data_IF_567319120470
#
_entry.id   IF_567319120470
#
_cell.length_a   1.000
_cell.length_b   1.000
_cell.length_c   1.000
_cell.angle_alpha   90.00
_cell.angle_beta   90.00
_cell.angle_gamma   90.00
#
_symmetry.space_group_name_H-M   'P 1'
#
loop_
_entity.id
_entity.type
_entity.pdbx_description
1 polymer ?
#
# COMPACT_ATOMS: atom_id res chain seq x y z
N UNK A 1 -11.98 5.52 -21.02
CA UNK A 1 -12.69 4.72 -19.62
C UNK A 1 -11.80 4.98 -18.51
N UNK A 2 -12.75 4.76 -17.87
CA UNK A 2 -11.79 5.22 -16.28
C UNK A 2 -10.60 3.95 -15.47
N UNK A 3 -9.71 4.23 -15.59
CA UNK A 3 -8.63 2.81 -14.94
C UNK A 3 -9.48 2.71 -13.45
N UNK A 4 -9.28 1.14 -13.29
CA UNK A 4 -9.52 0.43 -11.98
C UNK A 4 -8.44 0.18 -11.04
N UNK A 5 -7.51 -0.14 -11.34
CA UNK A 5 -5.87 -0.07 -11.27
C UNK A 5 -5.56 1.62 -10.36
N UNK A 6 -5.35 1.42 -9.16
CA UNK A 6 -5.49 2.88 -8.03
C UNK A 6 -3.93 3.20 -8.55
N UNK A 7 -3.41 4.64 -8.26
CA UNK A 7 -2.09 5.17 -8.21
C UNK A 7 -1.98 5.78 -7.19
N UNK A 8 -0.94 5.31 -6.11
CA UNK A 8 -0.68 5.74 -4.95
C UNK A 8 0.65 6.97 -5.35
N UNK A 9 0.86 8.17 -4.80
CA UNK A 9 1.50 9.06 -5.04
C UNK A 9 2.19 9.60 -3.67
N UNK A 10 3.11 9.29 -3.50
CA UNK A 10 4.23 9.95 -2.04
C UNK A 10 4.15 11.40 -2.40
N UNK A 11 3.84 12.22 -1.50
CA UNK A 11 4.13 14.14 -1.59
C UNK A 11 5.47 13.44 -1.13
N UNK A 12 5.86 15.14 -1.35
CA UNK A 12 7.14 15.63 -1.02
C UNK A 12 8.37 16.63 -1.60
N UNK A 13 9.08 16.82 -1.92
CA UNK A 13 9.56 18.47 -2.01
C UNK A 13 9.25 18.68 -3.73
N UNK A 14 8.92 17.62 -4.51
CA UNK A 14 8.62 17.86 -6.11
C UNK A 14 6.80 18.17 -6.06
N UNK A 15 6.44 17.54 -4.92
CA UNK A 15 5.16 18.27 -5.01
C UNK A 15 4.71 19.36 -4.38
N UNK A 16 5.48 19.87 -3.99
CA UNK A 16 5.56 21.64 -3.24
C UNK A 16 4.90 22.74 -3.82
N UNK A 17 5.39 22.70 -5.22
CA UNK A 17 5.06 23.69 -5.76
C UNK A 17 3.65 23.52 -6.20
N UNK A 18 3.13 24.79 -6.32
CA UNK A 18 1.35 25.39 -6.51
C UNK A 18 1.20 24.43 -8.22
N UNK A 19 -0.13 23.96 -8.12
CA UNK A 19 -0.21 23.49 -8.74
C UNK A 19 -0.03 21.77 -9.44
N UNK A 20 1.20 21.26 -9.07
CA UNK A 20 1.18 19.82 -8.69
C UNK A 20 0.40 18.95 -8.35
N UNK A 21 0.30 19.59 -7.35
CA UNK A 21 -0.98 17.91 -6.94
C UNK A 21 -2.53 17.83 -7.35
N UNK A 22 -3.08 19.09 -7.97
CA UNK A 22 -3.89 19.54 -8.73
C UNK A 22 -3.76 18.57 -10.10
N UNK A 23 -2.78 18.51 -10.67
CA UNK A 23 -2.46 18.20 -12.12
C UNK A 23 -1.80 16.65 -11.40
N UNK A 24 -1.73 16.22 -10.63
CA UNK A 24 -1.31 14.60 -10.32
C UNK A 24 -2.60 14.03 -10.01
N UNK A 25 -3.85 14.64 -9.67
CA UNK A 25 -5.06 14.41 -9.29
C UNK A 25 -5.68 14.06 -10.55
N UNK A 26 -5.32 15.14 -11.50
CA UNK A 26 -6.06 15.23 -12.79
C UNK A 26 -5.63 13.89 -13.97
N UNK A 27 -3.98 13.50 -13.26
CA UNK A 27 -3.42 12.57 -14.11
C UNK A 27 -3.54 11.33 -13.47
N UNK A 28 -4.14 11.18 -12.93
CA UNK A 28 -4.91 9.76 -12.22
C UNK A 28 -4.48 9.34 -10.79
N UNK A 29 -3.94 10.01 -9.97
CA UNK A 29 -3.84 9.81 -7.84
C UNK A 29 -5.14 9.45 -7.69
N UNK A 30 -5.19 8.78 -7.27
CA UNK A 30 -6.40 7.90 -6.43
C UNK A 30 -5.86 7.81 -4.56
N UNK A 31 -4.65 8.57 -4.38
CA UNK A 31 -4.37 8.03 -2.80
C UNK A 31 -3.08 8.73 -2.96
N UNK A 32 -2.59 10.17 -2.01
CA UNK A 32 -1.73 10.53 -1.34
C UNK A 32 -1.09 9.60 -0.22
N UNK A 33 0.29 9.12 -0.65
CA UNK A 33 1.20 8.72 0.68
C UNK A 33 2.38 9.81 1.17
N UNK A 34 2.17 10.13 2.40
CA UNK A 34 3.17 10.29 3.64
C UNK A 34 4.10 9.63 4.04
N UNK A 35 5.89 10.05 3.37
CA UNK A 35 6.59 9.23 4.34
C UNK A 35 7.00 9.33 5.64
N UNK A 36 6.66 9.14 6.45
CA UNK A 36 7.44 9.59 7.93
C UNK A 36 8.82 9.16 8.22
N UNK A 37 9.55 8.30 7.48
CA UNK A 37 10.45 8.04 7.73
C UNK A 37 11.37 9.69 6.97
N UNK A 38 10.55 10.67 6.30
CA UNK A 38 11.41 11.98 6.06
C UNK A 38 10.56 12.79 6.59
N UNK A 39 11.12 14.71 6.62
CA UNK A 39 10.26 15.48 6.91
C UNK A 39 9.63 15.34 8.77
N UNK A 40 9.15 16.36 9.07
CA UNK A 40 8.61 17.39 10.05
C UNK A 40 7.05 16.72 10.13
N UNK A 41 6.35 16.57 11.28
CA UNK A 41 4.68 16.90 11.38
C UNK A 41 4.14 18.28 10.65
N UNK A 42 5.02 19.36 10.53
CA UNK A 42 4.63 21.06 10.23
C UNK A 42 4.38 20.46 8.98
N UNK A 43 5.55 19.54 8.17
CA UNK A 43 5.96 19.70 6.35
C UNK A 43 4.57 18.73 5.80
N UNK A 44 4.51 18.07 6.49
CA UNK A 44 3.65 16.60 6.21
C UNK A 44 1.86 17.74 6.34
N UNK A 45 1.98 18.14 7.61
CA UNK A 45 0.62 18.70 7.57
C UNK A 45 0.37 19.97 6.79
N UNK A 46 1.10 20.87 5.83
CA UNK A 46 1.28 21.25 4.94
C UNK A 46 0.57 21.06 3.77
N UNK A 47 1.42 19.50 3.41
CA UNK A 47 1.24 18.27 2.34
C UNK A 47 -0.33 18.29 2.14
N UNK A 48 -1.05 17.90 3.34
CA UNK A 48 -2.14 17.28 4.22
C UNK A 48 -2.87 18.17 3.53
N UNK A 49 -2.70 19.32 3.64
CA UNK A 49 -3.78 20.68 3.66
C UNK A 49 -3.74 20.85 2.15
N UNK A 50 -2.76 20.62 0.95
CA UNK A 50 -2.76 20.85 0.36
C UNK A 50 -3.61 20.00 -1.18
N UNK A 51 -3.23 18.67 -0.45
CA UNK A 51 -3.84 17.71 -1.11
C UNK A 51 -5.42 17.88 -0.91
N UNK A 52 -5.62 17.53 0.14
CA UNK A 52 -7.17 18.12 0.91
C UNK A 52 -8.17 19.18 0.00
N UNK A 53 -7.73 20.32 -0.53
CA UNK A 53 -7.89 21.71 -1.12
C UNK A 53 -7.81 21.63 -2.56
N UNK A 54 -6.44 20.35 -3.35
CA UNK A 54 -6.58 20.11 -4.57
C UNK A 54 -7.63 19.01 -4.86
N UNK A 55 -8.31 17.84 -4.01
CA UNK A 55 -9.09 16.97 -4.12
C UNK A 55 -10.51 17.64 -4.14
N UNK A 56 -10.63 19.03 -3.13
CA UNK A 56 -12.12 19.52 -3.45
C UNK A 56 -11.77 20.35 -4.64
N UNK A 57 -11.00 20.96 -5.04
CA UNK A 57 -11.09 21.39 -6.63
C UNK A 57 -11.53 20.73 -7.47
N UNK A 58 -11.21 19.80 -7.18
CA UNK A 58 -10.99 18.50 -8.62
C UNK A 58 -12.36 17.53 -8.14
N UNK A 59 -13.05 17.97 -7.21
CA UNK A 59 -14.39 17.22 -6.71
C UNK A 59 -14.22 15.37 -6.51
N UNK A 60 -12.92 15.32 -6.57
CA UNK A 60 -12.71 14.14 -6.35
C UNK A 60 -12.42 13.22 -4.64
N UNK A 61 -12.83 11.78 -4.81
CA UNK A 61 -12.22 11.57 -3.30
C UNK A 61 -10.82 11.25 -3.62
N UNK A 62 -9.67 11.46 -3.12
CA UNK A 62 -8.89 11.30 -2.41
C UNK A 62 -8.28 10.42 -0.74
N UNK A 63 -7.52 9.58 -0.94
CA UNK A 63 -6.98 8.78 0.13
C UNK A 63 -5.59 9.41 0.62
N UNK A 64 -5.50 9.27 1.93
CA UNK A 64 -4.04 9.39 2.90
C UNK A 64 -3.60 8.43 3.37
N UNK A 65 -1.97 8.36 3.32
CA UNK A 65 -1.37 7.42 3.76
C UNK A 65 -0.49 7.60 4.27
N UNK A 66 -0.72 7.46 5.59
CA UNK A 66 0.69 7.47 6.35
C UNK A 66 0.99 6.05 7.17
N UNK A 67 2.82 6.83 6.28
CA UNK A 67 3.81 5.30 6.34
C UNK A 67 5.05 5.81 7.22
N UNK A 68 4.91 4.49 8.43
CA UNK A 68 5.39 4.91 9.34
C UNK A 68 6.93 4.05 8.77
N UNK A 69 7.99 5.23 10.08
CA UNK A 69 9.62 4.42 9.76
C UNK A 69 9.78 3.25 9.79
N UNK A 70 9.22 2.63 11.09
CA UNK A 70 9.38 1.87 11.92
C UNK A 70 10.63 1.34 12.22
N UNK A 71 10.36 0.66 13.21
CA UNK A 71 11.67 -0.20 13.79
C UNK A 71 13.14 -0.63 12.69
N UNK A 72 13.56 0.70 12.79
CA UNK A 72 15.22 -0.17 12.21
C UNK A 72 16.31 -0.65 12.95
N UNK A 73 17.11 -1.47 12.74
CA UNK A 73 17.86 -2.06 12.97
C UNK A 73 19.26 -0.95 12.17
N UNK A 74 19.96 -0.31 12.81
CA UNK A 74 21.35 0.79 12.29
C UNK A 74 22.67 0.28 13.15
N UNK A 75 23.44 0.63 12.52
CA UNK A 75 25.02 0.95 12.75
C UNK A 75 25.01 2.32 13.63
N UNK A 76 26.01 2.48 14.48
CA UNK A 76 26.51 3.31 15.04
C UNK A 76 26.85 4.54 14.39
N UNK A 77 27.81 5.35 15.17
CA UNK A 77 28.34 6.29 14.59
C UNK A 77 29.85 6.08 14.40
N UNK A 78 30.68 6.49 13.17
CA UNK A 78 31.79 5.89 12.77
C UNK A 78 32.60 7.74 12.94
N UNK A 79 33.72 7.01 13.57
CA UNK A 79 34.56 8.29 13.88
C UNK A 79 34.74 9.28 13.01
N UNK A 80 35.66 8.93 11.14
CA UNK A 80 35.53 9.58 10.49
C UNK A 80 34.49 9.87 9.22
N UNK A 81 33.51 9.39 10.35
CA UNK A 81 31.78 9.82 9.29
C UNK A 81 31.54 8.27 8.10
N UNK A 82 32.99 7.56 7.82
CA UNK A 82 33.22 6.97 6.73
C UNK A 82 34.06 6.06 6.57
N UNK A 83 34.10 4.79 6.23
CA UNK A 83 35.31 3.91 6.66
C UNK A 83 34.90 3.00 5.00
N UNK A 84 36.10 2.31 4.72
CA UNK A 84 36.40 1.34 3.67
C UNK A 84 36.03 -0.06 4.24
N UNK A 85 35.38 -0.91 4.15
CA UNK A 85 35.61 -1.98 4.61
C UNK A 85 36.32 -2.77 3.16
N UNK A 86 37.00 -3.84 3.81
CA UNK A 86 37.58 -4.88 2.73
C UNK A 86 37.35 -6.71 2.80
N UNK A 87 36.60 -6.76 1.93
CA UNK A 87 36.44 -8.18 2.23
C UNK A 87 37.91 -9.37 2.66
N UNK A 88 36.93 -10.16 3.32
CA UNK A 88 37.60 -11.30 4.35
C UNK A 88 38.37 -10.45 5.38
N UNK A 89 38.10 -9.69 5.91
CA UNK A 89 38.41 -8.96 6.74
C UNK A 89 37.65 -9.04 8.10
N UNK A 90 38.23 -9.17 9.25
CA UNK A 90 37.02 -9.30 10.75
C UNK A 90 36.45 -8.09 11.22
N UNK A 91 34.82 -7.86 10.89
CA UNK A 91 34.62 -6.58 11.45
C UNK A 91 33.52 -6.80 12.90
N UNK A 92 33.91 -6.47 13.44
CA UNK A 92 32.65 -6.30 14.95
C UNK A 92 31.83 -5.61 15.03
N UNK A 93 30.41 -5.97 15.40
CA UNK A 93 29.13 -5.70 15.50
C UNK A 93 29.53 -5.36 17.05
N UNK A 94 29.64 -4.49 17.93
CA UNK A 94 29.50 -4.03 19.42
C UNK A 94 28.84 -3.53 19.83
N UNK A 95 28.13 -4.33 21.27
CA UNK A 95 27.62 -4.13 21.84
C UNK A 95 27.70 -2.77 22.60
N UNK A 96 28.19 -2.09 22.90
CA UNK A 96 28.96 -1.13 23.72
C UNK A 96 29.26 0.69 22.49
N UNK A 97 28.07 1.46 22.71
CA UNK A 97 28.34 2.65 21.65
C UNK A 97 29.97 3.39 21.94
N UNK A 98 30.39 2.93 21.52
CA UNK A 98 31.83 3.92 21.20
C UNK A 98 31.91 4.37 19.30
N UNK A 99 32.36 5.25 19.14
CA UNK A 99 32.85 5.65 17.78
C UNK A 99 33.53 4.35 17.19
N UNK A 100 33.05 3.93 16.02
CA UNK A 100 33.61 2.62 14.98
C UNK A 100 34.87 3.22 14.02
N UNK A 101 35.54 2.21 13.44
CA UNK A 101 36.58 2.51 12.24
C UNK A 101 36.37 1.28 11.54
N UNK A 102 37.20 1.02 10.59
CA UNK A 102 37.50 -0.25 9.88
C UNK A 102 37.29 -1.84 10.33
N UNK A 103 37.25 -1.89 11.69
CA UNK A 103 37.60 -3.24 12.58
C UNK A 103 36.02 -3.43 12.98
N UNK A 104 35.34 -2.30 13.55
CA UNK A 104 34.22 -1.96 14.60
C UNK A 104 33.39 -1.18 14.59
N UNK A 105 31.96 -1.59 15.06
CA UNK A 105 30.76 -0.47 14.66
C UNK A 105 29.79 -0.92 15.86
N UNK A 106 29.58 0.24 16.77
CA UNK A 106 27.71 -0.16 17.28
C UNK A 106 27.08 -0.86 16.43
N UNK A 107 25.87 -1.65 17.32
CA UNK A 107 24.45 -1.68 16.29
C UNK A 107 23.32 -0.93 17.71
N UNK A 108 22.36 -0.16 17.32
CA UNK A 108 21.07 -0.06 18.45
C UNK A 108 20.67 -0.64 18.78
N UNK A 109 20.79 -2.16 17.66
CA UNK A 109 19.39 -3.08 18.80
C UNK A 109 20.86 -4.13 19.49
N UNK A 110 20.44 -3.75 20.80
CA UNK A 110 20.79 -4.46 22.08
C UNK A 110 21.15 -5.88 22.01
N UNK A 111 19.58 -6.46 21.57
CA UNK A 111 19.47 -8.22 21.83
C UNK A 111 20.34 -8.98 20.10
N UNK A 112 20.92 -8.18 19.33
CA UNK A 112 20.86 -9.05 18.22
C UNK A 112 22.45 -10.30 18.60
N UNK A 113 23.24 -9.97 19.03
CA UNK A 113 24.15 -10.48 19.80
C UNK A 113 23.25 -12.41 20.37
N UNK A 114 22.12 -11.87 20.82
CA UNK A 114 21.05 -13.05 21.19
C UNK A 114 20.49 -14.25 20.12
N UNK A 115 20.13 -13.69 18.92
CA UNK A 115 19.18 -13.70 17.97
C UNK A 115 19.86 -14.18 17.07
N UNK A 116 21.22 -14.11 16.64
CA UNK A 116 22.25 -14.49 15.49
C UNK A 116 23.10 -15.54 15.99
N UNK A 117 23.62 -16.35 15.21
CA UNK A 117 24.24 -17.58 15.47
C UNK A 117 25.49 -17.57 14.64
N UNK A 118 26.75 -18.55 14.62
CA UNK A 118 27.91 -18.33 13.69
C UNK A 118 27.35 -19.25 12.35
N UNK A 119 27.68 -18.54 11.68
CA UNK A 119 26.98 -18.58 9.84
C UNK A 119 26.12 -18.13 9.37
N UNK A 120 25.00 -16.91 10.11
CA UNK A 120 24.18 -16.64 9.69
C UNK A 120 24.72 -15.05 9.23
N UNK A 121 24.25 -14.47 8.12
CA UNK A 121 24.52 -13.30 7.16
C UNK A 121 23.51 -11.71 7.60
N UNK A 122 24.70 -11.31 7.70
CA UNK A 122 24.09 -9.69 7.74
C UNK A 122 24.38 -8.50 6.96
N UNK A 123 23.51 -7.90 6.49
CA UNK A 123 23.62 -6.88 5.34
C UNK A 123 23.81 -5.43 5.54
N UNK A 124 24.70 -4.95 4.92
CA UNK A 124 24.77 -3.41 5.78
C UNK A 124 24.37 -2.71 4.66
N UNK A 125 23.46 -1.50 4.92
CA UNK A 125 23.61 -0.35 3.47
C UNK A 125 22.70 -1.00 2.62
N UNK A 126 21.52 -1.57 2.37
CA UNK A 126 20.21 -1.96 2.32
C UNK A 126 21.40 -3.48 1.00
N UNK A 127 21.66 -4.15 1.76
CA UNK A 127 22.96 -5.55 0.86
C UNK A 127 24.19 -5.12 0.21
N UNK A 128 24.29 -3.79 0.66
CA UNK A 128 26.00 -3.00 -0.15
C UNK A 128 27.10 -3.81 -0.01
N UNK A 129 27.26 -4.31 1.39
CA UNK A 129 28.16 -5.31 2.11
C UNK A 129 27.34 -6.18 2.96
N UNK A 130 27.95 -7.56 2.62
CA UNK A 130 27.45 -8.60 3.46
C UNK A 130 28.64 -9.10 4.44
N UNK A 131 28.22 -9.66 5.93
CA UNK A 131 28.72 -9.73 6.83
C UNK A 131 28.46 -11.62 6.69
N UNK A 132 29.55 -12.32 7.40
CA UNK A 132 28.85 -13.61 8.04
C UNK A 132 29.48 -13.47 9.35
N UNK A 133 28.87 -14.01 10.62
CA UNK A 133 28.67 -14.21 11.78
C UNK A 133 29.82 -15.44 11.67
N UNK A 134 31.17 -14.89 12.70
CA UNK A 134 32.03 -16.45 12.76
C UNK A 134 31.98 -16.43 14.11
N UNK A 135 31.20 -16.11 15.09
CA UNK A 135 31.05 -15.80 16.58
C UNK A 135 30.52 -14.92 17.48
N UNK A 136 30.22 -15.27 18.82
CA UNK A 136 29.67 -14.36 19.53
C UNK A 136 30.93 -14.25 20.47
N UNK A 137 31.40 -13.14 21.03
CA UNK A 137 32.08 -12.71 21.81
C UNK A 137 31.72 -12.17 22.78
N UNK A 138 31.11 -12.61 23.73
CA UNK A 138 30.41 -12.22 25.05
C UNK A 138 29.15 -11.64 24.38
N UNK A 139 29.05 -9.92 24.01
CA UNK A 139 27.95 -9.62 23.50
C UNK A 139 28.00 -8.73 22.42
N UNK A 140 29.61 -8.99 21.66
CA UNK A 140 29.94 -8.79 20.35
C UNK A 140 29.88 -9.87 19.77
N UNK A 141 29.54 -9.76 18.40
CA UNK A 141 28.99 -9.90 17.48
C UNK A 141 30.40 -9.94 16.27
N UNK A 142 31.14 -11.03 15.92
CA UNK A 142 32.62 -11.19 15.02
C UNK A 142 32.26 -11.70 13.58
N UNK A 143 32.06 -11.05 12.79
CA UNK A 143 32.13 -11.32 11.86
C UNK A 143 33.44 -11.10 10.15
N UNK A 144 33.05 -11.74 9.59
CA UNK A 144 33.76 -11.84 8.28
C UNK A 144 32.95 -10.72 6.82
N UNK A 145 33.11 -10.01 6.54
CA UNK A 145 33.21 -9.37 5.30
C UNK A 145 33.19 -10.19 4.18
N UNK A 146 32.03 -10.14 3.52
CA UNK A 146 32.19 -11.06 2.44
C UNK A 146 32.11 -10.22 0.92
N UNK A 147 32.17 -8.75 0.84
CA UNK A 147 32.61 -8.20 -0.21
C UNK A 147 33.18 -6.53 0.01
N UNK A 148 33.91 -6.01 -0.64
CA UNK A 148 34.54 -4.74 -0.01
C UNK A 148 33.35 -3.86 -0.32
N UNK A 149 33.31 -2.55 0.76
CA UNK A 149 32.45 -1.45 -0.02
C UNK A 149 32.47 -0.38 0.72
N UNK A 150 31.79 0.95 0.39
CA UNK A 150 32.14 2.20 1.68
C UNK A 150 30.96 1.83 2.53
N UNK A 151 31.29 2.65 3.94
CA UNK A 151 30.46 2.17 4.86
C UNK A 151 30.35 3.63 5.38
N UNK A 152 29.25 3.97 5.82
CA UNK A 152 28.40 5.32 6.88
C UNK A 152 27.74 5.36 7.78
N UNK A 153 28.22 6.09 8.98
CA UNK A 153 27.00 6.17 10.26
C UNK A 153 25.68 6.20 9.55
N UNK A 154 25.11 5.56 10.80
CA UNK A 154 23.88 4.99 11.06
C UNK A 154 23.36 4.28 10.00
N UNK A 155 23.86 3.60 8.71
CA UNK A 155 23.14 2.61 7.94
C UNK A 155 22.43 1.90 8.28
N UNK A 156 21.52 1.39 7.69
CA UNK A 156 20.86 0.08 8.08
C UNK A 156 21.36 -1.11 8.02
N UNK A 157 20.64 -2.04 9.16
CA UNK A 157 21.34 -3.28 9.34
C UNK A 157 20.50 -4.06 8.68
N UNK A 158 20.67 -5.47 8.23
CA UNK A 158 19.35 -6.32 7.53
C UNK A 158 19.87 -7.73 8.14
N UNK A 159 19.56 -8.83 9.15
CA UNK A 159 19.39 -9.95 9.27
C UNK A 159 18.43 -10.55 8.84
N UNK A 160 18.73 -11.28 7.58
CA UNK A 160 17.64 -12.01 6.39
C UNK A 160 17.47 -13.35 6.94
N UNK A 161 16.32 -13.93 7.20
CA UNK A 161 15.72 -15.60 7.94
C UNK A 161 15.94 -14.94 9.30
N UNK A 162 16.19 -13.94 10.14
CA UNK A 162 16.30 -14.15 11.48
C UNK A 162 14.81 -13.14 11.86
N UNK A 163 14.27 -13.58 12.84
CA UNK A 163 13.40 -12.85 13.55
C UNK A 163 13.66 -12.09 14.85
N UNK A 164 13.64 -11.02 14.70
CA UNK A 164 14.06 -10.27 15.59
C UNK A 164 13.04 -9.47 16.39
N UNK A 165 13.56 -9.06 18.07
CA UNK A 165 12.53 -8.73 19.08
C UNK A 165 12.59 -7.38 18.84
N UNK A 166 12.88 -6.83 17.93
CA UNK A 166 12.35 -5.11 17.40
C UNK A 166 10.81 -5.24 17.66
N UNK A 167 10.27 -3.82 18.55
CA UNK A 167 8.95 -3.64 18.85
C UNK A 167 7.66 -3.46 17.76
N UNK A 168 6.99 -3.77 17.53
CA UNK A 168 6.38 -3.22 16.10
C UNK A 168 5.92 -1.68 15.67
N UNK A 169 6.23 -1.27 16.74
CA UNK A 169 6.16 0.37 16.25
C UNK A 169 7.39 1.31 17.41
N UNK A 170 7.73 2.10 16.61
CA UNK A 170 8.77 2.81 17.86
C UNK A 170 8.28 4.17 18.67
N UNK A 171 8.96 4.88 19.54
CA UNK A 171 8.26 5.72 20.18
C UNK A 171 7.68 7.19 18.86
N UNK A 172 8.42 7.63 18.02
CA UNK A 172 8.56 7.76 17.21
C UNK A 172 7.02 7.29 15.90
N UNK A 173 6.85 6.44 15.99
CA UNK A 173 5.85 6.12 15.01
C UNK A 173 4.35 5.88 15.61
N UNK A 174 4.84 5.71 17.16
CA UNK A 174 3.72 6.29 18.07
C UNK A 174 3.10 7.51 17.88
N UNK A 175 4.41 8.49 17.93
CA UNK A 175 3.66 9.66 17.61
C UNK A 175 2.85 10.33 16.70
N UNK A 176 3.85 9.84 15.33
CA UNK A 176 3.35 9.73 14.37
C UNK A 176 1.84 9.72 13.61
N UNK A 177 1.44 8.34 14.21
CA UNK A 177 0.19 7.39 14.27
C UNK A 177 -0.74 8.33 15.16
N UNK A 178 -0.55 8.74 16.17
CA UNK A 178 -1.27 9.79 17.26
C UNK A 178 -1.71 11.26 15.85
N UNK A 179 -0.38 11.56 15.26
CA UNK A 179 -0.41 12.97 14.52
C UNK A 179 -1.74 12.44 13.39
N UNK A 180 -1.39 11.38 12.55
CA UNK A 180 -2.31 10.85 11.98
C UNK A 180 -3.77 11.22 12.16
N UNK A 181 -4.16 10.39 13.22
CA UNK A 181 -5.37 10.29 13.67
C UNK A 181 -5.86 12.10 13.78
N UNK A 182 -5.11 12.93 14.47
CA UNK A 182 -5.76 14.42 14.73
C UNK A 182 -5.87 14.85 13.27
N UNK A 183 -4.99 14.60 12.16
CA UNK A 183 -5.64 14.70 11.03
C UNK A 183 -6.12 13.87 10.16
N UNK A 184 -7.37 13.10 10.49
CA UNK A 184 -7.85 12.29 9.59
C UNK A 184 -7.51 11.89 8.82
N UNK A 185 -6.45 11.07 8.78
CA UNK A 185 -5.88 9.98 7.86
C UNK A 185 -6.64 8.90 7.78
N UNK A 186 -6.35 8.59 6.15
CA UNK A 186 -7.24 6.83 6.48
C UNK A 186 -6.38 5.85 5.89
N UNK A 187 -5.35 5.59 5.89
CA UNK A 187 -4.70 4.30 6.37
C UNK A 187 -3.38 4.06 6.82
N UNK A 188 -2.87 3.53 7.66
CA UNK A 188 -1.44 3.38 8.03
C UNK A 188 -0.50 2.36 7.67
N UNK A 189 0.26 2.46 6.58
CA UNK A 189 1.11 1.72 5.97
C UNK A 189 2.49 1.13 7.01
N UNK A 190 2.54 0.28 7.79
CA UNK A 190 3.01 -0.18 8.98
C UNK A 190 4.35 -0.62 8.37
N UNK A 191 5.58 -0.38 8.51
CA UNK A 191 6.89 -0.98 8.44
C UNK A 191 7.29 -1.76 9.08
N UNK A 192 7.44 -2.83 8.24
CA UNK A 192 8.63 -4.06 9.33
C UNK A 192 7.82 -5.20 9.79
N UNK A 193 6.59 -5.44 9.46
CA UNK A 193 5.66 -6.04 10.47
C UNK A 193 6.11 -7.51 10.42
N UNK A 194 6.38 -8.38 11.27
CA UNK A 194 6.76 -9.78 11.38
C UNK A 194 5.90 -10.67 11.61
N UNK A 195 4.60 -10.14 12.33
CA UNK A 195 3.23 -11.11 12.77
C UNK A 195 2.09 -10.29 13.56
N UNK A 196 1.13 -11.03 12.89
CA UNK A 196 -0.45 -10.80 13.73
C UNK A 196 0.06 -9.96 14.85
N UNK A 197 0.46 -9.95 16.06
CA UNK A 197 0.53 -9.19 17.14
C UNK A 197 1.05 -8.05 16.56
N UNK A 198 1.71 -7.95 15.71
CA UNK A 198 2.12 -5.97 15.35
C UNK A 198 1.21 -5.32 14.76
N UNK A 199 0.18 -6.21 13.96
CA UNK A 199 -0.70 -5.31 13.57
C UNK A 199 -1.82 -5.34 15.00
N UNK A 200 -1.94 -6.08 15.69
CA UNK A 200 -2.94 -6.09 16.78
C UNK A 200 -2.54 -4.20 17.54
N UNK A 201 -1.11 -4.55 17.45
CA UNK A 201 -0.59 -3.31 18.72
C UNK A 201 -0.86 -1.99 18.06
N UNK A 202 -0.54 -1.90 16.68
CA UNK A 202 -0.99 -0.85 16.15
C UNK A 202 -2.53 -0.46 15.74
N UNK A 203 -3.51 -1.35 15.92
CA UNK A 203 -5.11 -1.47 16.04
C UNK A 203 -5.64 -1.17 17.23
N UNK A 204 -4.59 -1.40 18.25
CA UNK A 204 -4.48 -0.84 19.92
C UNK A 204 -4.66 1.01 19.89
N UNK A 205 -3.65 0.63 19.55
CA UNK A 205 -3.00 2.17 19.10
C UNK A 205 -4.21 3.11 19.36
N UNK A 206 -4.23 2.97 17.63
CA UNK A 206 -5.35 3.56 17.22
C UNK A 206 -7.08 3.93 18.25
N UNK A 207 -7.43 2.27 18.43
CA UNK A 207 -8.44 2.43 18.80
C UNK A 207 -8.34 3.28 20.23
N UNK A 208 -7.42 3.05 21.28
CA UNK A 208 -7.02 4.14 22.19
C UNK A 208 -7.14 5.50 22.40
N UNK A 209 -6.82 6.10 20.85
CA UNK A 209 -6.67 7.44 20.60
C UNK A 209 -8.00 8.05 19.96
N UNK A 210 -9.30 7.15 19.50
CA UNK A 210 -10.34 7.10 18.82
C UNK A 210 -10.06 7.29 17.77
N UNK A 211 -9.14 6.68 16.43
CA UNK A 211 -8.67 6.77 15.12
C UNK A 211 -9.78 5.66 14.80
N UNK A 212 -9.69 6.09 13.15
CA UNK A 212 -10.48 5.32 12.50
C UNK A 212 -9.32 4.45 11.06
N UNK A 213 -7.79 4.45 11.01
CA UNK A 213 -7.52 4.53 10.15
C UNK A 213 -7.17 2.70 9.87
N UNK A 214 -7.51 2.39 8.80
CA UNK A 214 -7.18 1.16 8.46
C UNK A 214 -5.66 0.64 8.49
N UNK A 215 -5.45 -0.20 8.86
CA UNK A 215 -4.15 -0.95 8.59
C UNK A 215 -3.61 -1.79 7.40
N UNK A 216 -2.90 -1.44 7.15
CA UNK A 216 -2.07 -1.91 5.71
C UNK A 216 -0.46 -2.24 6.52
N UNK A 217 -0.29 -3.65 6.71
CA UNK A 217 1.59 -4.25 7.29
C UNK A 217 1.96 -3.89 5.48
N UNK A 218 3.36 -3.50 5.79
CA UNK A 218 3.65 -4.17 4.86
C UNK A 218 5.12 -4.83 5.21
N UNK A 219 4.82 -5.98 3.72
CA UNK A 219 5.83 -7.11 3.79
C UNK A 219 7.22 -6.87 3.29
N UNK A 220 7.99 -6.55 3.93
CA UNK A 220 9.40 -6.31 3.97
C UNK A 220 10.39 -7.35 4.31
N UNK A 221 10.26 -8.19 4.89
CA UNK A 221 11.02 -9.38 5.53
C UNK A 221 10.38 -10.65 5.37
N UNK A 222 11.44 -11.88 5.81
CA UNK A 222 11.00 -13.11 5.71
C UNK A 222 10.45 -13.69 6.64
N UNK A 223 10.11 -12.91 7.73
CA UNK A 223 9.00 -13.61 8.88
C UNK A 223 7.71 -12.83 8.24
N UNK A 224 7.33 -12.05 7.57
CA UNK A 224 6.12 -11.19 7.12
C UNK A 224 5.89 -12.05 6.15
N UNK A 225 6.67 -13.05 4.99
CA UNK A 225 6.54 -13.54 4.51
C UNK A 225 5.80 -15.17 4.72
N UNK A 226 6.37 -15.23 6.01
CA UNK A 226 6.14 -16.75 6.35
C UNK A 226 4.84 -16.94 7.50
N UNK A 227 4.86 -15.65 8.32
CA UNK A 227 3.34 -15.50 8.89
C UNK A 227 2.54 -14.62 8.20
N UNK A 228 2.33 -14.78 6.78
CA UNK A 228 1.35 -14.00 5.85
C UNK A 228 0.07 -14.13 6.41
N UNK A 229 -0.34 -15.25 6.50
CA UNK A 229 -1.75 -15.91 6.19
C UNK A 229 -2.25 -15.07 7.75
N UNK A 230 -1.46 -15.11 8.53
CA UNK A 230 -2.37 -14.74 10.57
C UNK A 230 -2.21 -13.29 9.95
N UNK A 231 -0.92 -12.71 9.73
CA UNK A 231 -0.65 -11.34 9.47
C UNK A 231 -2.18 -10.36 8.07
N UNK A 232 -2.59 -11.46 7.51
CA UNK A 232 -3.89 -11.12 6.79
C UNK A 232 -4.98 -11.20 7.36
N UNK A 233 -5.51 -12.14 8.08
CA UNK A 233 -6.56 -11.99 8.79
C UNK A 233 -6.47 -10.73 9.34
N UNK A 234 -5.87 -10.26 10.21
CA UNK A 234 -5.91 -9.03 11.02
C UNK A 234 -5.71 -7.85 10.52
N UNK A 235 -5.26 -7.99 9.02
CA UNK A 235 -4.99 -6.55 8.82
C UNK A 235 -6.01 -6.07 7.65
N UNK A 236 -6.28 -5.24 7.19
CA UNK A 236 -7.28 -4.52 6.41
C UNK A 236 -6.55 -4.49 4.55
N UNK A 237 -5.74 -4.20 4.46
CA UNK A 237 -4.68 -4.54 3.50
C UNK A 237 -4.14 -4.97 3.32
N UNK A 238 -2.65 -4.80 2.21
CA UNK A 238 -1.32 -5.27 2.17
C UNK A 238 -0.92 -4.32 1.64
N UNK A 239 0.60 -3.99 1.76
CA UNK A 239 1.63 -3.38 0.63
C UNK A 239 3.03 -4.37 0.82
N UNK A 240 2.86 -4.86 -0.48
CA UNK A 240 4.16 -5.68 -1.06
C UNK A 240 5.40 -4.39 -1.41
N UNK A 241 6.35 -4.38 -0.01
CA UNK A 241 7.36 -3.47 -0.18
C UNK A 241 8.76 -4.18 -1.12
N UNK A 242 8.96 -3.99 -2.24
CA UNK A 242 9.82 -4.39 -3.10
C UNK A 242 11.24 -4.13 -2.39
N UNK A 243 11.09 -3.14 -2.50
CA UNK A 243 12.65 -2.49 -2.39
C UNK A 243 13.35 -3.25 -0.86
N UNK A 244 13.06 -3.32 0.24
CA UNK A 244 13.03 -3.74 1.18
C UNK A 244 13.05 -4.90 1.22
N UNK A 245 12.28 -5.64 0.55
CA UNK A 245 11.59 -7.61 0.58
C UNK A 245 13.10 -8.11 -0.47
N UNK A 246 13.69 -7.48 -1.07
CA UNK A 246 14.60 -7.52 -2.02
C UNK A 246 15.73 -7.69 -1.28
N UNK A 247 15.98 -7.05 -0.22
CA UNK A 247 17.08 -6.88 0.30
C UNK A 247 16.90 -8.36 1.73
N UNK A 248 16.27 -8.92 1.96
CA UNK A 248 15.87 -10.02 3.20
C UNK A 248 15.52 -11.14 2.85
N UNK A 249 15.20 -11.36 1.31
CA UNK A 249 14.71 -12.70 0.29
C UNK A 249 15.71 -12.51 -1.40
N UNK A 250 16.07 -13.80 -1.08
CA UNK A 250 16.68 -13.89 -2.71
C UNK A 250 15.91 -13.25 -4.23
N UNK A 251 16.49 -12.15 -4.85
CA UNK A 251 15.86 -11.16 -5.84
C UNK A 251 14.85 -12.16 -6.52
N UNK A 252 15.35 -13.34 -7.33
CA UNK A 252 14.47 -14.68 -8.02
C UNK A 252 13.38 -14.43 -7.41
N UNK A 253 13.23 -14.60 -5.63
CA UNK A 253 12.05 -14.79 -5.13
C UNK A 253 10.76 -14.17 -5.05
N UNK A 254 11.19 -12.70 -4.94
CA UNK A 254 10.48 -11.83 -5.16
C UNK A 254 9.34 -11.64 -5.73
N UNK A 255 9.22 -11.71 -7.02
CA UNK A 255 8.36 -11.97 -7.76
C UNK A 255 7.09 -13.11 -7.82
N UNK A 256 7.23 -14.14 -7.24
CA UNK A 256 6.91 -15.09 -6.83
C UNK A 256 5.93 -14.87 -5.24
N UNK A 257 7.06 -14.15 -4.65
CA UNK A 257 6.18 -13.79 -3.25
C UNK A 257 5.00 -12.60 -3.49
N UNK A 258 5.53 -11.66 -4.70
CA UNK A 258 4.26 -10.84 -4.53
C UNK A 258 3.58 -11.86 -5.35
N UNK A 259 3.35 -12.56 -6.46
CA UNK A 259 2.12 -13.12 -6.98
C UNK A 259 1.08 -13.82 -5.57
N UNK A 260 1.91 -14.44 -4.99
CA UNK A 260 0.88 -15.29 -3.85
C UNK A 260 0.35 -14.24 -3.15
N UNK A 261 1.30 -13.09 -2.54
CA UNK A 261 0.38 -12.02 -1.62
C UNK A 261 -1.00 -11.66 -2.59
N UNK A 262 -0.50 -11.40 -3.60
CA UNK A 262 -1.72 -10.73 -4.55
C UNK A 262 -2.67 -11.95 -4.56
N UNK A 263 -2.19 -12.94 -5.26
CA UNK A 263 -3.67 -14.33 -4.93
C UNK A 263 -4.31 -14.57 -3.57
N UNK A 264 -3.49 -13.96 -2.41
CA UNK A 264 -4.18 -14.49 -1.12
C UNK A 264 -4.63 -13.40 -0.61
N UNK A 265 -4.30 -12.20 -0.89
CA UNK A 265 -5.07 -10.63 -0.97
C UNK A 265 -6.43 -10.61 -1.69
N UNK A 266 -6.43 -10.81 -3.06
CA UNK A 266 -7.91 -11.10 -3.69
C UNK A 266 -9.00 -12.28 -3.35
N UNK A 267 -8.45 -13.46 -3.23
CA UNK A 267 -9.11 -14.18 -1.99
C UNK A 267 -10.01 -13.77 -1.24
N UNK A 268 -9.66 -13.49 -0.55
CA UNK A 268 -10.70 -12.81 1.06
C UNK A 268 -10.83 -11.13 0.46
N UNK A 269 -10.84 -10.63 -0.81
CA UNK A 269 -11.05 -9.72 -0.76
C UNK A 269 -10.50 -7.95 -0.04
N UNK A 270 -8.94 -8.03 0.44
CA UNK A 270 -8.48 -6.89 0.87
C UNK A 270 -7.92 -6.63 -0.21
N UNK A 271 -7.27 -5.09 -0.13
CA UNK A 271 -6.51 -4.31 -1.07
C UNK A 271 -5.05 -4.77 -1.12
N UNK A 272 -4.49 -4.90 -1.92
CA UNK A 272 -3.28 -5.16 -2.11
C UNK A 272 -2.08 -3.80 -2.67
N UNK A 273 -1.38 -3.54 -2.38
CA UNK A 273 -0.52 -2.66 -2.73
C UNK A 273 0.98 -2.69 -3.63
N UNK A 274 1.22 -2.78 -4.62
CA UNK A 274 2.97 -3.21 -5.03
C UNK A 274 3.48 -1.92 -5.23
N UNK A 275 4.84 -1.99 -4.03
CA UNK A 275 4.98 -0.68 -3.81
C UNK A 275 6.73 -0.66 -4.18
N UNK A 276 7.34 0.44 -4.75
CA UNK A 276 9.09 0.64 -4.94
C UNK A 276 9.40 0.38 -6.13
N UNK A 277 10.37 0.82 -6.78
CA UNK A 277 11.09 0.28 -8.47
C UNK A 277 9.94 0.35 -9.34
N UNK A 278 8.89 1.01 -9.55
CA UNK A 278 7.11 1.16 -10.38
C UNK A 278 8.52 1.56 -11.54
N UNK A 279 8.85 2.53 -11.33
CA UNK A 279 9.18 3.60 -12.76
C UNK A 279 10.00 4.47 -11.90
N UNK A 280 10.95 3.86 -11.47
CA UNK A 280 12.20 4.50 -11.02
C UNK A 280 13.11 5.36 -11.71
N UNK A 281 13.64 4.88 -12.92
CA UNK A 281 14.13 5.68 -13.98
C UNK A 281 13.01 7.00 -14.29
N UNK A 282 11.88 6.85 -13.77
CA UNK A 282 11.36 8.51 -14.02
C UNK A 282 11.95 9.27 -12.86
N UNK A 283 12.75 9.11 -11.81
CA UNK A 283 12.86 10.15 -11.42
C UNK A 283 13.84 11.11 -11.75
N UNK A 284 14.74 10.90 -12.78
CA UNK A 284 15.69 11.51 -13.93
C UNK A 284 15.62 11.60 -14.95
N UNK A 285 14.38 10.69 -15.20
CA UNK A 285 13.96 10.67 -16.61
C UNK A 285 12.72 10.51 -17.40
N UNK A 286 12.27 11.43 -18.69
CA UNK A 286 10.83 11.92 -18.58
C UNK A 286 10.13 10.77 -19.15
N UNK A 287 10.94 9.26 -19.38
CA UNK A 287 10.48 8.17 -19.93
C UNK A 287 11.31 7.05 -19.27
N UNK A 288 10.11 6.12 -18.78
CA UNK A 288 10.60 4.55 -18.21
C UNK A 288 11.03 4.04 -19.02
N UNK A 289 11.82 2.69 -18.60
CA UNK A 289 12.83 1.82 -19.29
C UNK A 289 11.43 1.11 -19.84
N UNK A 290 11.90 -0.06 -20.44
CA UNK A 290 10.82 -1.14 -20.76
C UNK A 290 10.58 -1.89 -19.76
N UNK A 291 11.27 -2.65 -18.91
CA UNK A 291 11.45 -3.48 -18.13
C UNK A 291 10.46 -3.11 -16.64
N UNK A 292 10.88 -1.65 -16.31
CA UNK A 292 9.80 -0.63 -15.79
C UNK A 292 8.17 -0.94 -16.37
N UNK A 293 8.07 -0.65 -17.43
CA UNK A 293 6.41 -0.58 -18.29
C UNK A 293 6.18 -2.13 -17.74
N UNK A 294 7.08 -3.27 -18.38
CA UNK A 294 6.50 -4.51 -18.17
C UNK A 294 6.48 -5.13 -16.62
N UNK A 295 7.07 -4.36 -15.74
CA UNK A 295 7.28 -4.65 -14.61
C UNK A 295 6.14 -4.36 -14.03
N UNK A 296 5.21 -2.82 -14.25
CA UNK A 296 3.77 -2.00 -13.43
C UNK A 296 2.72 -3.26 -14.00
N UNK A 297 2.92 -3.35 -15.43
CA UNK A 297 1.97 -4.25 -16.63
C UNK A 297 1.48 -5.60 -15.59
N UNK A 298 3.26 -6.15 -14.96
CA UNK A 298 2.54 -7.60 -14.57
C UNK A 298 1.97 -7.61 -13.52
N UNK A 299 2.24 -6.74 -12.41
CA UNK A 299 1.82 -6.23 -10.79
C UNK A 299 0.02 -6.18 -11.29
N UNK A 300 -0.59 -5.37 -12.33
CA UNK A 300 -1.77 -5.09 -13.12
C UNK A 300 -2.43 -6.49 -13.21
N UNK A 301 -1.69 -7.46 -14.25
CA UNK A 301 -2.42 -8.73 -14.42
C UNK A 301 -2.17 -9.81 -13.13
N UNK A 302 -1.49 -9.74 -12.47
CA UNK A 302 -1.19 -10.18 -11.39
C UNK A 302 -2.59 -10.04 -10.15
N UNK A 303 -3.00 -9.02 -10.60
CA UNK A 303 -4.49 -8.25 -9.73
C UNK A 303 -4.07 -7.36 -8.65
N UNK A 304 -2.94 -6.33 -8.58
CA UNK A 304 -2.86 -5.76 -7.60
C UNK A 304 -3.96 -4.80 -7.48
N UNK A 305 -4.25 -4.11 -6.82
CA UNK A 305 -5.68 -2.92 -6.22
C UNK A 305 -5.02 -1.54 -6.66
N UNK A 306 -3.65 -1.24 -5.95
CA UNK A 306 -2.60 0.02 -6.14
C UNK A 306 -1.69 0.01 -6.48
N UNK A 307 -1.62 0.99 -7.13
CA UNK A 307 0.56 0.68 -7.57
C UNK A 307 0.86 1.90 -7.10
N UNK A 308 2.34 2.40 -6.52
CA UNK A 308 2.81 3.29 -5.92
C UNK A 308 4.04 3.51 -6.26
N UNK A 309 3.56 5.13 -6.74
CA UNK A 309 5.32 5.56 -7.28
C UNK A 309 5.52 6.47 -5.75
N UNK A 310 7.24 6.06 -5.48
CA UNK A 310 7.98 6.60 -3.98
C UNK A 310 8.79 7.91 -4.85
N UNK A 311 10.12 7.75 -4.58
CA UNK A 311 10.80 8.79 -5.58
C UNK A 311 10.34 9.69 -6.26
N UNK A 312 9.70 8.84 -7.12
CA UNK A 312 9.34 9.48 -9.01
C UNK A 312 8.30 10.60 -8.36
N UNK A 313 7.64 10.46 -7.79
CA UNK A 313 6.59 11.44 -7.43
C UNK A 313 6.97 12.84 -6.05
N UNK A 314 7.71 11.95 -5.28
CA UNK A 314 8.50 12.63 -3.93
C UNK A 314 9.34 13.92 -3.93
N UNK A 315 10.41 13.67 -5.08
CA UNK A 315 11.49 14.15 -5.46
C UNK A 315 11.96 13.90 -6.62
N UNK A 316 11.82 13.09 -7.15
CA UNK A 316 11.86 13.47 -9.06
C UNK A 316 11.64 14.60 -10.17
N UNK A 317 12.38 14.59 -10.70
CA UNK A 317 12.08 15.78 -11.46
C UNK A 317 10.87 15.65 -12.50
N UNK A 318 10.06 14.59 -12.53
CA UNK A 318 9.24 14.34 -13.71
C UNK A 318 7.78 13.80 -13.04
N UNK A 319 7.26 14.18 -11.81
CA UNK A 319 6.33 13.58 -11.08
C UNK A 319 4.95 13.80 -11.80
N UNK A 320 4.71 14.75 -12.68
CA UNK A 320 3.57 14.61 -13.40
C UNK A 320 3.54 13.61 -14.34
N UNK A 321 4.78 13.72 -14.78
CA UNK A 321 4.68 12.46 -16.30
C UNK A 321 4.63 11.40 -15.91
N UNK A 322 5.36 10.71 -14.66
CA UNK A 322 5.46 9.57 -14.22
C UNK A 322 3.74 9.02 -13.55
N UNK A 323 3.42 9.72 -13.48
CA UNK A 323 1.58 9.14 -12.98
C UNK A 323 0.90 9.23 -14.25
N UNK A 324 0.95 10.52 -15.04
CA UNK A 324 0.32 10.22 -16.60
C UNK A 324 0.81 8.87 -17.01
N UNK A 325 2.57 7.99 -17.08
CA UNK A 325 2.68 6.99 -17.97
C UNK A 325 1.83 5.92 -16.84
N UNK A 326 2.25 6.00 -15.48
CA UNK A 326 1.61 4.75 -14.68
C UNK A 326 -0.14 4.73 -15.24
N UNK A 327 -0.69 5.49 -15.48
CA UNK A 327 -1.92 5.88 -15.54
C UNK A 327 -2.42 4.95 -17.01
N UNK A 328 -1.02 5.15 -18.14
CA UNK A 328 -1.72 4.81 -19.56
C UNK A 328 -1.44 3.45 -19.26
N UNK A 329 -0.14 3.19 -18.69
CA UNK A 329 0.15 1.50 -18.34
C UNK A 329 -1.10 0.86 -17.55
N UNK A 330 -1.64 1.23 -16.65
CA UNK A 330 -2.73 0.68 -16.11
C UNK A 330 -4.02 0.71 -17.18
N UNK A 331 -4.47 2.04 -17.68
CA UNK A 331 -5.81 1.30 -18.86
C UNK A 331 -4.95 0.69 -19.68
N UNK A 332 -4.00 0.59 -20.52
CA UNK A 332 -4.13 -0.30 -21.55
C UNK A 332 -3.81 -1.54 -21.08
N UNK A 333 -3.03 -2.11 -19.92
CA UNK A 333 -2.80 -3.18 -19.17
C UNK A 333 -4.61 -4.14 -19.06
N UNK A 334 -5.23 -3.02 -18.32
CA UNK A 334 -6.76 -3.37 -18.30
C UNK A 334 -7.69 -3.12 -19.33
N UNK A 335 -7.43 -2.90 -20.64
CA UNK A 335 -8.32 -3.13 -21.68
C UNK A 335 -7.89 -4.98 -22.40
N UNK A 336 -6.61 -5.05 -21.80
CA UNK A 336 -6.04 -6.58 -22.27
C UNK A 336 -6.40 -7.69 -21.16
N UNK A 337 -7.29 -7.26 -19.89
CA UNK A 337 -7.70 -8.10 -19.01
C UNK A 337 -8.84 -8.90 -19.72
N UNK A 338 -8.42 -10.07 -19.44
CA UNK A 338 -9.70 -11.18 -20.11
C UNK A 338 -10.83 -11.60 -18.47
N UNK A 339 -12.19 -10.24 -18.68
CA UNK A 339 -13.28 -10.23 -17.89
C UNK A 339 -13.59 -11.49 -17.49
N UNK A 340 -13.71 -11.98 -18.74
CA UNK A 340 -14.61 -13.48 -18.57
C UNK A 340 -14.00 -14.57 -17.84
N UNK A 341 -12.58 -14.87 -17.98
CA UNK A 341 -12.11 -15.81 -17.43
C UNK A 341 -11.83 -15.36 -15.83
N UNK A 342 -11.32 -14.42 -15.68
CA UNK A 342 -11.43 -13.61 -14.66
C UNK A 342 -13.05 -13.67 -13.88
N UNK A 343 -13.86 -13.46 -14.16
CA UNK A 343 -15.18 -14.02 -13.43
C UNK A 343 -15.73 -15.31 -13.43
N UNK A 344 -15.03 -16.19 -14.52
CA UNK A 344 -15.03 -18.04 -13.71
C UNK A 344 -14.38 -18.44 -12.94
N UNK A 345 -12.97 -18.01 -13.12
CA UNK A 345 -12.06 -18.71 -11.82
C UNK A 345 -12.23 -18.23 -10.42
N UNK A 346 -13.22 -16.92 -10.17
CA UNK A 346 -13.83 -16.40 -9.01
C UNK A 346 -15.18 -17.14 -8.96
N UNK A 347 -15.70 -17.45 -9.59
CA UNK A 347 -17.01 -18.59 -9.93
C UNK A 347 -17.15 -19.80 -8.74
N UNK A 348 -15.72 -20.54 -8.93
CA UNK A 348 -15.52 -22.20 -8.90
C UNK A 348 -15.34 -21.90 -6.57
N UNK A 349 -14.89 -20.68 -6.81
CA UNK A 349 -14.72 -20.59 -4.84
C UNK A 349 -16.07 -20.83 -4.33
N UNK A 350 -15.69 -21.16 -3.04
CA UNK A 350 -16.61 -20.95 -2.23
C UNK A 350 -17.02 -19.65 -1.70
N UNK A 351 -18.63 -19.38 -0.74
CA UNK A 351 -18.92 -17.98 -0.91
C UNK A 351 -18.97 -18.51 0.37
N UNK A 352 -18.33 -17.20 0.92
CA UNK A 352 -18.61 -16.93 2.52
C UNK A 352 -19.94 -16.47 2.98
N UNK A 353 -20.68 -15.50 2.48
CA UNK A 353 -22.00 -14.92 2.99
C UNK A 353 -23.28 -14.53 1.92
N UNK A 354 -24.26 -14.31 2.50
CA UNK A 354 -25.11 -13.92 1.49
C UNK A 354 -24.85 -12.87 0.25
N UNK A 355 -24.18 -11.61 0.81
CA UNK A 355 -23.48 -10.72 0.40
C UNK A 355 -22.87 -10.73 -0.84
N UNK A 356 -21.83 -11.95 -0.51
CA UNK A 356 -20.46 -12.57 -1.20
C UNK A 356 -21.30 -13.34 -2.62
N UNK A 357 -22.57 -14.11 -2.51
CA UNK A 357 -23.49 -14.73 -3.31
C UNK A 357 -24.26 -13.55 -4.78
N UNK A 358 -24.60 -12.34 -3.58
CA UNK A 358 -24.99 -11.41 -4.30
C UNK A 358 -24.13 -10.71 -5.52
N UNK A 359 -22.93 -10.50 -4.76
CA UNK A 359 -22.09 -9.65 -5.14
C UNK A 359 -21.88 -10.32 -6.21
N UNK A 360 -21.02 -11.81 -6.65
CA UNK A 360 -20.60 -12.67 -8.01
C UNK A 360 -22.10 -12.57 -8.44
N UNK A 361 -23.46 -12.45 -8.30
CA UNK A 361 -24.21 -12.25 -9.62
C UNK A 361 -24.33 -11.21 -10.30
N UNK A 362 -24.16 -10.01 -9.15
CA UNK A 362 -23.89 -8.20 -10.01
C UNK A 362 -23.09 -8.39 -11.08
N UNK A 363 -21.72 -8.78 -10.51
CA UNK A 363 -21.18 -9.00 -11.53
C UNK A 363 -20.93 -9.59 -12.62
N UNK A 364 -21.30 -10.64 -12.46
CA UNK A 364 -21.57 -11.65 -13.80
C UNK A 364 -22.83 -11.15 -14.36
N UNK A 365 -24.23 -10.39 -13.87
CA UNK A 365 -25.38 -9.46 -14.29
C UNK A 365 -24.93 -8.71 -15.47
N UNK A 366 -23.69 -7.98 -14.78
CA UNK A 366 -23.40 -6.32 -15.06
C UNK A 366 -22.08 -6.89 -16.77
N UNK A 367 -21.93 -8.10 -16.53
CA UNK A 367 -21.06 -8.16 -17.55
C UNK A 367 -21.67 -8.78 -18.85
N UNK A 368 -22.98 -9.75 -18.47
CA UNK A 368 -23.69 -10.29 -19.42
C UNK A 368 -24.44 -9.14 -20.04
N UNK A 369 -25.32 -8.18 -19.33
CA UNK A 369 -25.84 -7.03 -19.84
C UNK A 369 -25.06 -6.03 -20.53
N UNK A 370 -23.88 -6.03 -20.47
CA UNK A 370 -22.69 -4.74 -20.90
C UNK A 370 -23.38 -4.03 -19.94
N UNK A 371 -23.81 -3.73 -19.09
CA UNK A 371 -23.50 -2.74 -18.04
C UNK A 371 -22.44 -1.19 -18.12
N UNK A 372 -22.61 -0.55 -18.25
CA UNK A 372 -21.50 1.06 -18.08
C UNK A 372 -21.00 1.01 -16.65
N UNK A 373 -22.00 0.59 -15.50
CA UNK A 373 -21.37 0.71 -14.10
C UNK A 373 -22.26 -0.36 -13.38
N UNK A 374 -21.87 -0.84 -12.22
CA UNK A 374 -22.40 -0.99 -11.23
C UNK A 374 -22.56 -0.23 -9.82
N UNK A 375 -23.12 0.08 -9.14
CA UNK A 375 -23.81 1.13 -8.29
C UNK A 375 -24.02 0.70 -7.21
N UNK A 376 -23.08 1.08 -6.16
CA UNK A 376 -23.06 0.11 -4.76
C UNK A 376 -23.69 1.79 -3.58
N UNK A 377 -24.69 1.91 -3.29
CA UNK A 377 -24.88 2.52 -2.09
C UNK A 377 -24.27 1.80 -1.03
N UNK A 378 -23.70 2.08 -0.16
CA UNK A 378 -22.87 1.80 0.92
C UNK A 378 -22.81 2.86 2.26
N UNK A 379 -23.15 2.07 3.35
CA UNK A 379 -23.02 3.15 4.80
C UNK A 379 -21.64 2.87 5.23
N UNK A 380 -20.99 1.49 5.25
CA UNK A 380 -19.84 0.65 5.93
C UNK A 380 -19.34 0.46 4.52
N UNK A 381 -19.29 0.36 3.27
CA UNK A 381 -18.27 0.22 2.57
C UNK A 381 -18.16 -0.83 2.32
N UNK A 382 -18.79 -2.19 2.81
CA UNK A 382 -18.71 -3.38 2.61
C UNK A 382 -19.40 -4.29 1.70
N UNK A 383 -20.59 -3.91 1.00
CA UNK A 383 -20.74 -4.69 -0.77
C UNK A 383 -20.09 -3.77 -1.56
N UNK A 384 -19.07 -2.65 -1.52
CA UNK A 384 -19.04 -1.93 -2.62
C UNK A 384 -17.39 -3.01 -2.45
N UNK A 385 -16.62 -3.12 -1.21
CA UNK A 385 -15.91 -3.96 -0.78
C UNK A 385 -15.45 -5.77 -1.38
N UNK A 386 -17.00 -6.40 -1.50
CA UNK A 386 -17.29 -7.56 -2.01
C UNK A 386 -17.42 -7.27 -3.45
N UNK A 387 -17.86 -6.42 -3.96
CA UNK A 387 -17.96 -6.28 -5.53
C UNK A 387 -16.63 -6.23 -6.25
N UNK A 388 -15.85 -5.17 -5.42
CA UNK A 388 -14.85 -4.83 -6.18
C UNK A 388 -13.77 -6.05 -5.92
N UNK A 389 -14.12 -7.22 -5.21
CA UNK A 389 -13.17 -8.72 -5.12
C UNK A 389 -13.35 -9.40 -6.41
N UNK A 390 -14.47 -9.40 -6.80
CA UNK A 390 -15.07 -9.75 -8.35
C UNK A 390 -14.28 -9.66 -9.78
N UNK A 391 -13.67 -8.44 -9.44
CA UNK A 391 -13.25 -7.56 -10.50
C UNK A 391 -13.95 -7.21 -11.54
N UNK A 392 -14.99 -6.44 -11.89
CA UNK A 392 -15.87 -6.53 -12.60
C UNK A 392 -15.18 -5.58 -13.80
N UNK A 393 -15.30 -6.17 -14.84
CA UNK A 393 -15.08 -5.18 -16.20
C UNK A 393 -16.25 -3.69 -16.04
N UNK A 394 -17.10 -3.59 -15.61
CA UNK A 394 -17.64 -2.26 -15.29
C UNK A 394 -17.27 -1.85 -14.25
N UNK A 395 -17.21 -0.25 -14.40
CA UNK A 395 -17.04 0.34 -12.97
C UNK A 395 -17.83 0.10 -11.73
N UNK A 396 -17.47 0.02 -10.99
CA UNK A 396 -17.64 0.23 -9.39
C UNK A 396 -18.15 1.54 -8.83
N UNK A 397 -19.31 2.02 -8.89
CA UNK A 397 -19.73 3.68 -8.44
C UNK A 397 -20.40 3.57 -6.65
N UNK A 398 -19.82 3.92 -6.02
CA UNK A 398 -19.86 3.73 -4.86
C UNK A 398 -20.56 5.05 -4.20
N UNK A 399 -21.65 5.08 -3.51
CA UNK A 399 -21.98 6.24 -3.20
C UNK A 399 -22.48 5.81 -1.45
N UNK A 400 -21.53 6.94 -0.98
CA UNK A 400 -21.49 7.01 0.33
C UNK A 400 -21.38 7.98 1.35
N UNK A 401 -22.29 8.29 2.42
CA UNK A 401 -22.66 9.11 3.22
C UNK A 401 -21.77 9.67 4.26
N UNK A 402 -20.39 8.90 4.29
CA UNK A 402 -20.06 9.31 5.58
C UNK A 402 -18.28 9.23 4.69
N UNK A 403 -17.64 10.60 4.51
CA UNK A 403 -16.29 11.00 4.06
C UNK A 403 -15.56 10.08 4.33
N UNK A 404 -15.08 9.82 5.73
CA UNK A 404 -14.21 8.43 6.03
C UNK A 404 -14.53 7.16 5.40
N UNK A 405 -15.53 6.61 4.64
CA UNK A 405 -15.78 5.42 3.89
C UNK A 405 -15.81 5.65 2.87
N UNK A 406 -15.64 6.72 2.04
CA UNK A 406 -15.57 7.11 0.68
C UNK A 406 -14.21 6.90 0.34
N UNK A 407 -13.23 7.47 1.51
CA UNK A 407 -11.92 7.33 1.41
C UNK A 407 -11.23 6.10 1.62
N UNK A 408 -12.21 5.56 2.26
CA UNK A 408 -11.30 4.27 3.00
C UNK A 408 -11.90 3.06 1.42
N UNK A 409 -12.17 3.39 1.08
CA UNK A 409 -13.03 2.22 -0.56
C UNK A 409 -12.55 3.18 -1.30
N UNK A 410 -12.00 4.19 -1.78
CA UNK A 410 -11.34 4.15 -2.80
C UNK A 410 -9.87 3.49 -2.98
N UNK A 411 -9.41 3.41 -1.92
CA UNK A 411 -8.12 2.57 -2.65
C UNK A 411 -8.69 0.89 -3.11
N UNK A 412 -10.07 0.34 -3.39
CA UNK A 412 -10.51 -0.44 -3.67
C UNK A 412 -10.07 -0.76 -5.34
N UNK A 413 -9.77 -1.35 -6.25
CA UNK A 413 -9.87 -1.98 -7.48
C UNK A 413 -11.10 -2.00 -8.06
N UNK A 414 -11.09 -0.95 -9.16
CA UNK A 414 -11.84 -0.03 -9.78
C UNK A 414 -13.60 0.73 -9.13
N UNK A 415 -13.13 1.22 -7.85
CA UNK A 415 -14.04 1.74 -6.92
C UNK A 415 -13.63 3.04 -7.37
N UNK A 416 -14.75 3.83 -7.30
CA UNK A 416 -15.25 5.21 -7.57
C UNK A 416 -16.05 5.82 -6.78
N UNK A 417 -15.50 6.53 -5.83
CA UNK A 417 -16.78 6.84 -4.54
C UNK A 417 -16.95 8.43 -4.65
N UNK A 418 -18.41 8.66 -4.55
CA UNK A 418 -18.96 10.23 -4.24
C UNK A 418 -19.63 10.22 -3.20
N UNK A 419 -19.12 11.35 -2.48
CA UNK A 419 -19.92 11.57 -1.30
C UNK A 419 -21.12 12.27 -1.55
N UNK A 420 -21.96 11.30 -0.80
CA UNK A 420 -23.45 12.30 -0.87
C UNK A 420 -24.39 12.43 0.60
N UNK A 421 -25.10 13.01 0.67
CA UNK A 421 -26.29 12.82 1.60
C UNK A 421 -26.87 11.63 2.26
N UNK A 422 -27.21 11.53 3.55
CA UNK A 422 -28.19 10.21 3.65
C UNK A 422 -29.21 10.09 3.23
N UNK A 423 -29.75 8.90 2.64
CA UNK A 423 -31.04 8.64 2.14
C UNK A 423 -32.48 8.49 3.06
N UNK A 424 -32.99 9.08 2.82
CA UNK A 424 -34.64 8.90 3.77
C UNK A 424 -35.14 7.54 2.98
N UNK A 425 -35.23 6.92 2.27
CA UNK A 425 -35.58 5.91 1.60
C UNK A 425 -34.80 5.01 0.27
N UNK A 426 -35.69 3.68 -0.24
CA UNK A 426 -35.19 3.06 -1.11
C UNK A 426 -34.86 4.14 -2.38
N UNK A 427 -36.24 4.77 -2.87
CA UNK A 427 -36.15 5.39 -4.28
C UNK A 427 -35.79 6.96 -3.92
N UNK A 428 -35.34 6.96 -3.01
CA UNK A 428 -34.17 8.31 -2.58
C UNK A 428 -32.70 7.65 -2.72
N UNK A 429 -32.48 6.50 -2.48
CA UNK A 429 -31.27 5.73 -2.26
C UNK A 429 -30.85 5.58 -3.86
N UNK A 430 -32.11 4.96 -4.72
CA UNK A 430 -31.64 4.78 -6.27
C UNK A 430 -31.64 6.12 -6.75
N UNK A 431 -32.72 6.76 -6.72
CA UNK A 431 -32.37 8.42 -7.47
C UNK A 431 -31.30 9.04 -7.25
N UNK A 432 -31.01 9.68 -5.89
CA UNK A 432 -29.95 9.97 -5.17
C UNK A 432 -28.07 9.28 -6.07
N UNK A 433 -28.21 8.12 -6.26
CA UNK A 433 -26.84 7.02 -6.69
C UNK A 433 -27.04 7.14 -8.27
N UNK A 434 -28.02 7.37 -8.89
CA UNK A 434 -28.27 7.34 -10.48
C UNK A 434 -27.82 8.71 -10.76
N UNK A 435 -28.28 10.14 -10.03
CA UNK A 435 -28.26 10.79 -10.64
C UNK A 435 -26.60 11.46 -10.38
N UNK A 436 -26.13 10.95 -9.16
CA UNK A 436 -24.58 11.14 -8.61
C UNK A 436 -23.55 10.35 -9.88
N UNK A 437 -24.41 9.22 -9.73
CA UNK A 437 -22.91 8.84 -11.10
C UNK A 437 -23.31 9.76 -12.31
N UNK A 438 -24.04 9.86 -12.76
CA UNK A 438 -24.63 11.15 -14.02
C UNK A 438 -23.81 12.07 -14.09
N UNK A 439 -24.01 13.25 -12.57
CA UNK A 439 -23.59 14.05 -12.93
C UNK A 439 -21.84 14.18 -12.64
N UNK A 440 -20.96 13.29 -12.22
CA UNK A 440 -19.51 13.00 -11.71
C UNK A 440 -19.25 12.61 -13.47
N UNK A 441 -20.01 11.96 -14.20
CA UNK A 441 -19.42 11.59 -15.28
C UNK A 441 -19.23 10.45 -15.46
N UNK A 442 -19.55 9.31 -14.58
CA UNK A 442 -19.55 8.33 -14.67
C UNK A 442 -20.04 6.74 -15.92
N UNK A 443 -21.28 7.44 -15.98
CA UNK A 443 -22.11 6.91 -16.79
C UNK A 443 -22.76 8.28 -17.35
N UNK A 444 -23.73 8.07 -18.77
CA UNK A 444 -24.26 8.28 -19.28
C UNK A 444 -25.88 8.28 -19.44
N UNK A 445 -26.81 9.21 -19.93
CA UNK A 445 -28.19 9.34 -20.74
C UNK A 445 -28.06 7.75 -21.52
N UNK A 446 -29.37 6.86 -21.33
CA UNK A 446 -29.52 5.49 -21.50
C UNK A 446 -28.18 4.22 -21.64
N UNK A 447 -27.51 4.50 -20.55
CA UNK A 447 -26.63 3.69 -20.19
C UNK A 447 -27.21 2.99 -18.99
N UNK A 448 -27.28 1.29 -19.15
CA UNK A 448 -27.40 0.26 -18.51
C UNK A 448 -27.03 0.42 -17.09
N UNK A 449 -27.23 0.43 -15.71
CA UNK A 449 -26.53 0.13 -14.59
C UNK A 449 -27.03 -1.03 -13.93
N UNK A 450 -26.04 -1.77 -13.23
CA UNK A 450 -26.32 -2.58 -12.06
C UNK A 450 -26.54 -2.07 -10.50
N UNK A 451 -27.50 -1.93 -10.00
CA UNK A 451 -27.25 -1.53 -8.51
C UNK A 451 -27.57 -2.52 -7.47
N UNK A 452 -26.76 -2.47 -6.86
CA UNK A 452 -26.58 -4.03 -5.61
C UNK A 452 -26.63 -3.03 -4.08
N UNK A 453 -27.77 -3.57 -3.79
CA UNK A 453 -28.23 -2.63 -2.30
C UNK A 453 -28.56 -3.62 -1.29
N UNK A 454 -28.08 -2.90 -0.26
CA UNK A 454 -28.82 -3.51 1.23
C UNK A 454 -30.02 -2.97 1.82
N UNK A 455 -31.50 -3.54 1.55
CA UNK A 455 -32.57 -2.80 1.64
C UNK A 455 -33.29 -2.18 3.04
N UNK A 456 -32.18 -3.33 3.80
CA UNK A 456 -32.32 -2.27 5.54
C UNK A 456 -31.33 -1.91 6.16
N UNK A 457 -31.46 -0.56 7.10
CA UNK A 457 -30.82 0.00 7.66
C UNK A 457 -30.06 -0.72 8.48
N UNK A 458 -30.11 -1.86 9.35
CA UNK A 458 -29.21 -2.88 9.87
C UNK A 458 -28.24 -3.86 9.06
N UNK A 459 -27.45 -4.02 9.76
CA UNK A 459 -26.21 -5.05 9.23
C UNK A 459 -27.30 -6.38 9.47
N UNK A 460 -27.12 -7.29 8.21
CA UNK A 460 -27.78 -8.57 8.05
C UNK A 460 -29.08 -8.77 7.26
N UNK A 461 -29.56 -7.13 6.74
CA UNK A 461 -30.77 -7.22 5.91
C UNK A 461 -30.23 -7.75 4.47
N UNK A 462 -32.06 -8.01 3.95
CA UNK A 462 -32.25 -8.63 2.36
C UNK A 462 -31.15 -7.65 1.77
N UNK A 463 -30.20 -8.12 0.97
CA UNK A 463 -29.74 -7.77 -0.24
C UNK A 463 -30.50 -8.18 -1.36
N UNK A 464 -30.18 -6.45 -2.58
CA UNK A 464 -31.15 -6.75 -3.48
C UNK A 464 -30.38 -6.18 -5.22
N UNK A 465 -30.63 -7.00 -5.80
CA UNK A 465 -29.72 -6.41 -7.34
C UNK A 465 -31.36 -5.90 -8.08
N UNK A 466 -30.59 -4.69 -9.03
CA UNK A 466 -31.52 -3.70 -9.12
C UNK A 466 -30.59 -3.50 -11.08
N UNK A 467 -31.73 -3.94 -12.55
CA UNK A 467 -30.73 -3.40 -13.40
C UNK A 467 -31.86 -1.81 -13.61
N UNK A 468 -31.43 -1.12 -14.57
CA UNK A 468 -32.02 -0.13 -14.77
C UNK A 468 -31.14 0.95 -16.05
N UNK A 469 -31.97 1.58 -16.77
CA UNK A 469 -31.19 2.47 -17.66
C UNK A 469 -31.24 3.97 -17.30
N UNK A 470 -30.25 4.85 -17.51
CA UNK A 470 -30.17 6.01 -17.13
C UNK A 470 -30.98 7.03 -18.06
N UNK A 471 -32.05 7.68 -16.97
CA UNK A 471 -32.70 8.56 -18.03
C UNK A 471 -32.19 10.27 -17.28
#
# INVERSE_FOLDING_TARGET
>A
MLKKTKIICTQGPATDPDGIVDALIESGMNCARFNFSHGTHAEHLVRISKVREAAERAGKVISLILDTKGPEMRLGEFAEGKVQLEKGKQFTLTYDDAPGDETHVSVNHKQLYSEVKPGDTLLLSDGLVGLVVDEIRGKDIVTTIQNSGPMSTRKRVAAPGIELSLPAISEQDERDIIFGIQNDMDFVAASFIQRPSDVEEIRHLIAKHGGHMEIIPKIENLAGVNNFDEILAVSDGIMVARGDLGVEVPAEDVPVIQKEIIRKCNAVGKPVIVATQMLESMTTNPRPTRAEVSDVGNAIFDGADAIMLSGETASGDYPVEAVKMMSTIALRMEESLEYDSIIRARSIRERSSVTDAVSHATVQLAYETSAAAILTPTQSGYTTRVVSKYRPKATIVAYAPNPMVARHINLRWGVYSILGRKWTGVEDMIESCTRGALSHGYVKQGDKVVMVAGMTYNEGGSVAIRVTTIH
#
